data_IF_957998198537
#
_entry.id   IF_957998198537
#
_cell.length_a   1.000
_cell.length_b   1.000
_cell.length_c   1.000
_cell.angle_alpha   90.00
_cell.angle_beta   90.00
_cell.angle_gamma   90.00
#
_symmetry.space_group_name_H-M   'P 1'
#
loop_
_entity.id
_entity.type
_entity.pdbx_description
1 polymer ?
#
# COMPACT_ATOMS: atom_id res chain seq x y z
N UNK A 1 72.63 -6.25 -13.50
CA UNK A 1 72.18 -6.05 -12.05
C UNK A 1 71.63 -7.13 -11.61
N UNK A 2 71.77 -7.66 -10.63
CA UNK A 2 70.96 -8.41 -9.88
C UNK A 2 70.25 -7.76 -8.96
N UNK A 3 69.02 -8.13 -8.81
CA UNK A 3 68.26 -8.26 -7.13
C UNK A 3 66.84 -8.85 -7.47
N UNK A 4 66.54 -9.96 -7.43
CA UNK A 4 66.00 -10.47 -6.55
C UNK A 4 64.39 -10.85 -6.29
N UNK A 5 64.26 -12.23 -6.72
CA UNK A 5 62.68 -12.59 -6.68
C UNK A 5 62.61 -12.69 -5.29
N UNK A 6 61.72 -12.15 -4.44
CA UNK A 6 60.54 -12.20 -3.60
C UNK A 6 59.37 -13.45 -3.92
N UNK A 7 58.81 -14.96 -3.71
CA UNK A 7 58.31 -15.40 -3.55
C UNK A 7 57.42 -14.87 -2.54
N UNK A 8 55.93 -13.98 -2.49
CA UNK A 8 55.12 -13.55 -2.02
C UNK A 8 54.01 -14.78 -2.34
N UNK A 9 54.30 -15.95 -1.56
CA UNK A 9 53.05 -16.52 -1.07
C UNK A 9 52.47 -15.85 0.25
N UNK A 10 51.52 -15.23 -0.15
CA UNK A 10 50.65 -14.70 0.65
C UNK A 10 49.40 -15.30 0.23
N UNK A 11 49.58 -16.75 1.04
CA UNK A 11 48.04 -17.47 1.34
C UNK A 11 46.88 -16.23 1.96
N UNK A 12 46.22 -15.81 1.03
CA UNK A 12 45.30 -15.28 1.54
C UNK A 12 44.26 -16.65 1.94
N UNK A 13 44.46 -16.22 2.94
CA UNK A 13 43.31 -16.53 3.81
C UNK A 13 41.52 -16.25 3.82
N UNK A 14 40.76 -16.65 2.30
CA UNK A 14 39.77 -16.14 2.58
C UNK A 14 38.61 -17.29 3.84
N UNK A 15 39.01 -16.03 4.89
CA UNK A 15 38.10 -16.35 6.14
C UNK A 15 37.07 -16.06 5.88
N UNK A 16 35.87 -17.24 5.18
CA UNK A 16 34.47 -16.63 4.68
C UNK A 16 33.75 -16.08 5.42
N UNK A 17 33.01 -14.73 5.40
CA UNK A 17 32.26 -14.40 6.22
C UNK A 17 31.77 -14.71 7.00
N UNK A 18 31.00 -15.78 6.76
CA UNK A 18 30.60 -16.80 7.29
C UNK A 18 30.98 -17.52 8.69
N UNK A 19 32.24 -17.71 8.52
CA UNK A 19 32.76 -17.82 9.29
C UNK A 19 33.08 -16.71 10.70
N UNK A 20 33.52 -16.06 10.51
CA UNK A 20 33.62 -14.94 11.44
C UNK A 20 32.31 -14.16 11.88
N UNK A 21 30.89 -14.62 10.96
CA UNK A 21 29.97 -13.74 11.62
C UNK A 21 29.43 -15.14 13.06
N UNK A 22 29.71 -16.63 12.15
CA UNK A 22 29.47 -17.32 13.13
C UNK A 22 30.32 -17.17 14.37
N UNK A 23 31.85 -17.08 14.47
CA UNK A 23 32.61 -17.21 15.99
C UNK A 23 32.47 -16.04 16.78
N UNK A 24 31.87 -14.56 15.72
CA UNK A 24 31.31 -13.55 16.24
C UNK A 24 29.86 -14.09 17.32
N UNK A 25 29.09 -14.57 17.37
CA UNK A 25 27.53 -15.21 17.17
C UNK A 25 28.14 -16.28 18.71
N UNK A 26 29.09 -16.95 18.42
CA UNK A 26 29.76 -17.61 19.31
C UNK A 26 29.41 -17.13 20.46
N UNK A 27 30.60 -16.22 20.50
CA UNK A 27 31.16 -15.17 21.62
C UNK A 27 30.11 -14.86 22.02
N UNK A 28 29.20 -13.83 21.28
CA UNK A 28 28.47 -13.46 22.13
C UNK A 28 27.53 -14.13 22.94
N UNK A 29 26.89 -15.25 22.44
CA UNK A 29 25.92 -16.48 22.93
C UNK A 29 26.67 -16.96 24.46
N UNK A 30 28.09 -16.64 24.68
CA UNK A 30 29.08 -17.10 25.61
C UNK A 30 29.28 -16.06 26.36
N UNK A 31 29.47 -14.80 26.35
CA UNK A 31 29.13 -13.65 27.35
C UNK A 31 27.88 -13.33 27.58
N UNK A 32 27.09 -13.67 27.11
CA UNK A 32 25.56 -13.95 27.22
C UNK A 32 25.35 -15.02 28.51
N UNK A 33 25.86 -15.79 28.13
CA UNK A 33 25.46 -16.89 29.45
C UNK A 33 26.54 -17.22 30.89
N UNK A 34 27.78 -16.16 30.57
CA UNK A 34 28.47 -16.30 31.73
C UNK A 34 27.87 -14.64 32.65
N UNK A 35 27.19 -14.25 31.96
CA UNK A 35 26.55 -12.88 32.53
C UNK A 35 25.05 -13.64 33.80
N UNK A 36 24.36 -14.47 32.90
CA UNK A 36 23.95 -15.11 33.22
C UNK A 36 23.87 -15.88 34.38
N UNK A 37 25.02 -16.43 34.39
CA UNK A 37 25.67 -17.58 35.54
C UNK A 37 26.01 -16.87 36.67
N UNK A 38 26.61 -15.74 36.81
CA UNK A 38 27.49 -14.97 37.45
C UNK A 38 26.28 -14.24 38.59
N UNK A 39 26.57 -15.31 40.08
CA UNK A 39 25.37 -14.76 41.23
C UNK A 39 25.96 -13.77 41.69
N UNK A 40 26.83 -12.51 41.30
CA UNK A 40 27.04 -11.42 42.18
C UNK A 40 26.14 -10.19 41.58
N UNK A 41 25.18 -10.59 40.18
CA UNK A 41 24.85 -9.30 39.52
C UNK A 41 23.23 -10.58 40.18
N UNK A 42 22.48 -8.69 40.48
CA UNK A 42 21.05 -9.07 40.56
C UNK A 42 20.09 -8.85 39.27
N UNK A 43 18.98 -9.89 39.28
CA UNK A 43 18.45 -10.18 37.90
C UNK A 43 17.84 -8.79 37.10
N UNK A 44 17.67 -7.69 37.68
CA UNK A 44 18.04 -6.38 37.37
C UNK A 44 18.86 -5.68 36.54
N UNK A 45 20.41 -5.97 36.95
CA UNK A 45 21.39 -5.95 36.80
C UNK A 45 21.63 -6.42 35.07
N UNK A 46 21.52 -7.95 35.09
CA UNK A 46 21.60 -8.86 33.99
C UNK A 46 20.88 -8.28 33.12
N UNK A 47 19.62 -8.28 33.27
CA UNK A 47 18.55 -8.01 31.83
C UNK A 47 19.24 -6.16 31.17
N UNK A 48 19.87 -5.69 32.13
CA UNK A 48 20.25 -4.37 31.67
C UNK A 48 21.60 -4.45 30.82
N UNK A 49 22.75 -5.32 31.51
CA UNK A 49 24.31 -5.66 30.72
C UNK A 49 23.50 -6.36 29.44
N UNK A 50 22.50 -7.23 29.26
CA UNK A 50 22.30 -8.51 28.75
C UNK A 50 21.59 -7.50 27.59
N UNK A 51 20.78 -6.21 27.29
CA UNK A 51 20.16 -5.19 26.37
C UNK A 51 21.07 -4.64 26.22
N UNK A 52 22.21 -3.88 26.67
CA UNK A 52 23.14 -2.52 26.07
C UNK A 52 23.86 -3.85 25.39
N UNK A 53 24.12 -4.87 25.07
CA UNK A 53 25.03 -5.63 24.52
C UNK A 53 24.08 -5.60 23.14
N UNK A 54 23.10 -6.37 23.42
CA UNK A 54 22.03 -6.50 22.14
C UNK A 54 21.75 -5.45 21.31
N UNK A 55 21.64 -3.80 22.04
CA UNK A 55 21.64 -2.73 20.99
C UNK A 55 22.79 -2.35 20.63
N UNK A 56 24.08 -2.43 21.38
CA UNK A 56 25.51 -2.14 20.28
C UNK A 56 25.58 -3.24 19.56
N UNK A 57 25.52 -4.54 19.52
CA UNK A 57 25.17 -5.53 18.28
C UNK A 57 24.17 -4.59 17.12
N UNK A 58 23.00 -4.56 17.77
CA UNK A 58 22.34 -3.99 16.62
C UNK A 58 23.00 -2.61 16.16
N UNK A 59 23.51 -1.40 16.91
CA UNK A 59 23.89 -0.49 16.11
C UNK A 59 24.82 -0.91 14.94
N UNK A 60 25.53 -1.62 14.87
CA UNK A 60 26.63 -1.92 14.28
C UNK A 60 26.41 -2.78 13.00
N UNK A 61 25.29 -3.58 13.27
CA UNK A 61 25.12 -4.38 12.06
C UNK A 61 23.71 -4.15 11.32
N UNK A 62 23.35 -2.25 11.78
CA UNK A 62 21.92 -1.82 10.83
C UNK A 62 20.86 -2.65 10.80
N UNK A 63 20.28 -3.42 11.58
CA UNK A 63 19.05 -4.29 11.73
C UNK A 63 17.70 -3.72 12.93
N UNK A 64 17.20 -2.81 12.57
CA UNK A 64 16.53 -1.93 13.36
C UNK A 64 15.12 -2.62 13.85
N UNK A 65 15.22 -4.21 13.74
CA UNK A 65 14.30 -5.38 14.63
C UNK A 65 14.95 -5.50 15.35
N UNK A 66 16.17 -5.66 16.41
CA UNK A 66 16.69 -5.90 17.56
C UNK A 66 16.21 -4.62 18.50
N UNK A 67 15.90 -3.28 17.82
CA UNK A 67 16.25 -1.99 18.34
C UNK A 67 14.26 -1.91 19.04
N UNK A 68 13.84 -2.52 18.09
CA UNK A 68 12.19 -2.72 18.31
C UNK A 68 12.14 -3.57 19.62
N UNK A 69 12.39 -4.54 19.60
CA UNK A 69 12.25 -6.20 20.30
C UNK A 69 12.81 -5.30 21.61
N UNK A 70 13.71 -4.62 21.83
CA UNK A 70 14.44 -4.03 23.12
C UNK A 70 13.10 -3.40 23.78
N UNK A 71 12.98 -2.39 23.07
CA UNK A 71 12.78 -1.13 23.19
C UNK A 71 10.68 -1.71 23.79
N UNK A 72 10.68 -2.46 22.81
CA UNK A 72 8.95 -3.58 23.35
C UNK A 72 9.44 -4.66 25.37
N UNK A 73 10.56 -5.12 24.79
CA UNK A 73 10.91 -5.57 26.91
C UNK A 73 11.60 -4.45 27.46
N UNK A 74 12.08 -3.27 27.17
CA UNK A 74 12.11 -2.11 28.07
C UNK A 74 10.37 -1.60 28.61
N UNK A 75 9.51 -1.46 27.86
CA UNK A 75 8.16 -1.00 28.11
C UNK A 75 7.75 -1.73 28.93
N UNK A 76 7.73 -2.98 28.41
CA UNK A 76 6.88 -4.22 29.22
C UNK A 76 7.51 -4.29 30.50
N UNK A 77 9.02 -4.49 30.70
CA UNK A 77 9.40 -4.62 32.33
C UNK A 77 8.99 -3.19 32.68
N UNK A 78 8.99 -2.04 32.30
CA UNK A 78 8.08 -0.99 33.50
C UNK A 78 7.37 -1.03 34.13
N UNK A 79 6.01 -1.65 32.94
CA UNK A 79 4.67 -1.72 33.04
C UNK A 79 4.58 -2.91 34.49
N UNK A 80 5.76 -3.75 34.16
CA UNK A 80 5.69 -5.05 35.39
C UNK A 80 5.96 -4.41 36.58
N UNK A 81 7.23 -3.38 37.12
CA UNK A 81 7.23 -2.78 37.62
C UNK A 81 6.45 -1.70 38.65
N UNK A 82 5.93 -0.82 37.76
CA UNK A 82 4.60 0.10 37.74
C UNK A 82 3.65 -0.91 38.57
N UNK A 83 3.40 -2.36 38.07
CA UNK A 83 2.02 -2.74 38.64
C UNK A 83 2.73 -3.16 40.10
N UNK A 84 3.85 -3.82 40.20
CA UNK A 84 4.70 -4.06 41.48
C UNK A 84 4.63 -3.19 42.60
N UNK A 85 4.76 -2.03 42.78
CA UNK A 85 4.54 -0.94 43.44
C UNK A 85 3.39 -0.58 43.83
N UNK A 86 1.97 -0.94 43.10
CA UNK A 86 0.66 -0.66 43.90
C UNK A 86 -0.09 -1.58 43.99
N UNK A 87 0.49 -2.97 44.50
CA UNK A 87 0.38 -3.69 45.63
C UNK A 87 -1.53 -4.39 45.14
N UNK A 88 -1.59 -4.48 44.01
CA UNK A 88 -2.66 -5.49 43.30
C UNK A 88 -2.19 -6.76 42.94
N UNK A 89 -2.88 -8.12 43.45
CA UNK A 89 -1.90 -9.18 43.34
C UNK A 89 -2.65 -9.86 41.78
N UNK A 90 -1.40 -10.35 41.69
CA UNK A 90 -1.03 -10.91 40.48
C UNK A 90 -1.65 -12.61 40.36
N UNK A 91 -2.69 -12.18 39.38
CA UNK A 91 -3.37 -13.67 38.92
C UNK A 91 -2.49 -14.66 39.11
N UNK A 92 -3.27 -15.62 39.94
CA UNK A 92 -2.09 -17.10 39.89
C UNK A 92 -2.24 -18.20 38.62
N UNK A 93 -2.87 -16.96 37.80
CA UNK A 93 -2.79 -18.01 36.35
C UNK A 93 -1.54 -17.96 35.46
N UNK A 94 -0.68 -16.50 35.91
CA UNK A 94 0.35 -16.21 35.15
C UNK A 94 1.84 -17.24 36.15
N UNK A 95 1.61 -17.46 37.49
CA UNK A 95 2.77 -18.26 37.79
C UNK A 95 2.50 -19.52 37.62
N UNK A 96 1.54 -19.89 37.47
CA UNK A 96 0.96 -21.66 37.22
C UNK A 96 1.40 -21.80 35.81
N UNK A 97 1.34 -21.02 34.77
CA UNK A 97 1.73 -20.92 33.49
C UNK A 97 3.21 -21.26 33.21
N UNK A 98 4.29 -20.57 34.20
CA UNK A 98 5.92 -20.81 34.40
C UNK A 98 5.94 -22.12 35.08
N UNK A 99 5.34 -22.18 36.17
CA UNK A 99 5.64 -23.32 36.88
C UNK A 99 5.38 -24.85 35.91
N UNK A 100 4.10 -24.82 35.32
CA UNK A 100 3.89 -25.82 33.75
C UNK A 100 4.93 -25.66 32.85
N UNK A 101 5.99 -24.95 32.29
CA UNK A 101 6.29 -25.25 31.30
C UNK A 101 7.81 -25.27 31.76
N UNK A 102 8.00 -25.81 33.16
CA UNK A 102 9.50 -26.54 33.66
C UNK A 102 9.61 -27.59 34.49
N UNK A 103 8.04 -28.32 34.43
CA UNK A 103 7.98 -29.64 34.54
C UNK A 103 7.36 -30.71 33.70
N UNK A 104 8.18 -30.94 32.80
CA UNK A 104 8.11 -32.06 31.69
C UNK A 104 9.04 -33.48 32.35
N UNK A 105 8.97 -34.05 33.20
CA UNK A 105 9.04 -35.56 33.84
C UNK A 105 7.67 -35.84 34.07
N UNK A 106 7.18 -36.77 33.23
CA UNK A 106 6.42 -37.39 33.12
C UNK A 106 5.22 -37.97 34.48
N UNK A 107 3.60 -37.74 34.14
CA UNK A 107 2.55 -38.60 34.62
C UNK A 107 1.45 -38.05 34.31
N UNK A 108 0.53 -39.72 33.78
CA UNK A 108 -0.66 -39.54 33.60
C UNK A 108 -1.51 -39.20 34.37
N UNK A 109 -2.43 -37.85 34.29
CA UNK A 109 -3.73 -38.36 35.02
C UNK A 109 -4.82 -37.86 33.98
N UNK A 110 -5.92 -38.45 34.18
CA UNK A 110 -6.91 -38.47 33.71
C UNK A 110 -7.97 -37.32 34.51
N UNK A 111 -8.31 -36.33 34.03
CA UNK A 111 -8.94 -35.75 35.14
C UNK A 111 -10.13 -34.76 33.91
N UNK A 112 -11.44 -35.31 34.34
CA UNK A 112 -12.41 -35.08 33.86
C UNK A 112 -12.79 -33.47 34.10
N UNK A 113 -12.99 -32.76 33.23
CA UNK A 113 -13.33 -31.16 33.46
C UNK A 113 -14.48 -31.45 32.27
N UNK A 114 -16.09 -31.49 32.92
CA UNK A 114 -16.83 -30.85 32.30
C UNK A 114 -17.23 -29.37 31.77
N UNK A 115 -17.13 -29.20 30.51
CA UNK A 115 -17.10 -28.06 29.44
C UNK A 115 -17.68 -27.15 29.92
N UNK A 116 -17.39 -25.44 29.59
CA UNK A 116 -18.28 -24.69 28.82
C UNK A 116 -17.44 -24.44 27.71
N UNK A 117 -17.37 -24.58 26.65
CA UNK A 117 -17.33 -24.20 24.98
C UNK A 117 -16.48 -23.59 24.63
N UNK A 118 -14.90 -23.36 24.84
CA UNK A 118 -13.73 -22.73 24.09
C UNK A 118 -12.58 -23.53 23.84
N UNK A 119 -13.46 -24.67 23.62
CA UNK A 119 -11.75 -25.51 23.09
C UNK A 119 -12.05 -25.40 21.69
N UNK A 120 -10.32 -24.90 21.38
CA UNK A 120 -10.15 -25.34 19.85
C UNK A 120 -10.69 -26.33 19.53
N UNK A 121 -11.20 -26.65 18.29
CA UNK A 121 -11.44 -27.96 17.83
C UNK A 121 -10.66 -28.60 17.18
N UNK A 122 -10.38 -30.01 17.32
CA UNK A 122 -9.25 -30.67 16.97
C UNK A 122 -9.12 -30.47 15.70
N UNK A 123 -10.01 -30.40 14.79
CA UNK A 123 -10.31 -30.08 13.18
C UNK A 123 -9.31 -28.78 13.14
N UNK A 124 -9.31 -27.79 13.79
CA UNK A 124 -8.33 -26.48 13.69
C UNK A 124 -7.09 -27.06 13.95
N UNK A 125 -6.53 -28.06 14.65
CA UNK A 125 -5.18 -28.44 15.03
C UNK A 125 -4.76 -29.07 13.83
N UNK A 126 -5.79 -29.97 13.18
CA UNK A 126 -5.35 -31.30 12.03
C UNK A 126 -5.54 -30.23 10.88
N UNK A 127 -6.23 -29.16 10.79
CA UNK A 127 -6.01 -28.63 9.24
C UNK A 127 -4.72 -27.79 9.12
N UNK A 128 -4.17 -27.06 10.63
CA UNK A 128 -3.19 -26.39 10.62
C UNK A 128 -1.77 -27.31 9.98
N UNK A 129 -1.62 -28.69 10.85
CA UNK A 129 -0.97 -29.27 10.27
C UNK A 129 -0.83 -29.97 8.34
N UNK A 130 -1.69 -29.53 8.24
CA UNK A 130 -2.06 -29.69 6.84
C UNK A 130 -2.25 -29.07 6.05
N UNK A 131 -2.27 -27.51 6.77
CA UNK A 131 -1.42 -26.29 5.76
C UNK A 131 0.19 -26.40 5.56
N UNK A 132 0.53 -26.47 6.20
CA UNK A 132 2.54 -26.72 6.02
C UNK A 132 2.71 -28.41 5.24
N UNK A 133 1.82 -28.93 4.51
CA UNK A 133 2.25 -29.55 3.43
C UNK A 133 2.50 -29.73 2.24
N UNK A 134 3.15 -30.31 1.57
CA UNK A 134 4.56 -29.78 0.13
C UNK A 134 3.33 -30.07 -0.59
N UNK A 135 2.52 -31.42 -0.62
CA UNK A 135 0.99 -31.44 -1.35
C UNK A 135 -0.10 -30.47 -1.26
N UNK A 136 -0.34 -29.97 -2.89
CA UNK A 136 -1.39 -28.86 -2.82
C UNK A 136 -3.04 -29.03 -1.98
N UNK A 137 -3.16 -30.08 -2.52
CA UNK A 137 -5.04 -30.84 -2.27
C UNK A 137 -4.43 -31.39 -0.68
N UNK A 138 -3.88 -30.66 0.02
CA UNK A 138 -3.79 -31.43 1.15
C UNK A 138 -3.95 -29.76 2.32
N UNK A 139 -3.53 -28.94 1.53
CA UNK A 139 -3.45 -27.68 1.88
C UNK A 139 -4.78 -27.27 1.55
N UNK A 140 -5.52 -27.42 0.17
CA UNK A 140 -6.63 -27.01 -0.02
C UNK A 140 -7.90 -27.92 0.73
N UNK A 141 -7.67 -28.93 1.54
CA UNK A 141 -8.55 -29.54 2.08
C UNK A 141 -8.66 -28.75 3.60
N UNK A 142 -7.16 -28.41 4.02
CA UNK A 142 -7.06 -27.34 5.22
C UNK A 142 -7.91 -26.47 5.42
N UNK A 143 -7.52 -25.37 3.74
CA UNK A 143 -8.22 -24.19 3.65
C UNK A 143 -9.87 -24.58 4.05
N UNK A 144 -10.07 -25.20 3.16
CA UNK A 144 -11.83 -25.35 3.44
C UNK A 144 -12.49 -25.84 5.04
N UNK A 145 -11.36 -26.65 5.29
CA UNK A 145 -12.16 -26.81 6.61
C UNK A 145 -11.27 -26.04 7.50
N UNK A 146 -10.87 -24.67 7.59
CA UNK A 146 -10.62 -23.76 8.19
C UNK A 146 -11.55 -22.32 7.91
N UNK A 147 -11.95 -22.57 6.83
CA UNK A 147 -13.19 -21.60 6.46
C UNK A 147 -14.41 -22.12 6.86
N UNK A 148 -14.63 -23.27 7.12
CA UNK A 148 -16.16 -24.09 7.75
C UNK A 148 -15.92 -23.79 9.45
N UNK A 149 -14.47 -24.01 9.80
CA UNK A 149 -14.30 -23.69 11.00
C UNK A 149 -14.82 -21.92 11.52
N UNK A 150 -14.72 -21.32 10.39
CA UNK A 150 -14.55 -19.39 10.89
C UNK A 150 -15.87 -19.44 10.57
N UNK A 151 -16.78 -19.90 10.08
CA UNK A 151 -18.00 -19.67 9.49
C UNK A 151 -19.17 -20.77 10.91
N UNK A 152 -18.34 -21.51 11.78
CA UNK A 152 -19.20 -22.34 12.69
C UNK A 152 -18.91 -21.86 14.25
N UNK A 153 -17.53 -21.05 13.62
CA UNK A 153 -17.32 -20.04 15.12
C UNK A 153 -16.43 -19.14 14.96
N UNK A 154 -17.69 -17.72 14.86
CA UNK A 154 -17.38 -16.63 14.51
C UNK A 154 -16.44 -15.83 15.14
N UNK A 155 -16.00 -16.18 16.31
CA UNK A 155 -15.11 -15.41 17.69
C UNK A 155 -13.78 -16.20 16.99
N UNK A 156 -13.49 -16.86 16.29
CA UNK A 156 -12.01 -17.89 15.61
C UNK A 156 -12.02 -17.50 14.23
N UNK A 157 -12.93 -16.73 13.80
CA UNK A 157 -12.28 -15.83 12.19
C UNK A 157 -11.21 -15.71 12.17
N UNK A 158 -11.32 -14.52 12.75
CA UNK A 158 -9.62 -13.70 12.39
C UNK A 158 -8.39 -14.16 12.83
N UNK A 159 -8.31 -14.90 13.73
CA UNK A 159 -7.25 -15.93 13.40
C UNK A 159 -7.27 -17.10 12.92
N UNK A 160 -8.24 -17.44 12.21
CA UNK A 160 -8.27 -18.24 10.53
C UNK A 160 -7.89 -17.36 9.50
N UNK A 161 -8.33 -15.84 9.63
CA UNK A 161 -7.93 -15.27 8.42
C UNK A 161 -6.46 -14.37 8.56
N UNK A 162 -5.86 -14.44 9.76
CA UNK A 162 -4.25 -14.27 9.90
C UNK A 162 -3.52 -14.88 9.71
N UNK A 163 -4.01 -16.79 10.19
CA UNK A 163 -3.59 -17.84 9.42
C UNK A 163 -3.45 -17.69 7.82
N UNK A 164 -4.16 -17.78 7.68
CA UNK A 164 -4.38 -18.03 6.03
C UNK A 164 -3.66 -16.81 5.53
N UNK A 165 -3.40 -15.57 5.56
CA UNK A 165 -2.87 -14.56 5.55
C UNK A 165 -0.84 -14.70 5.19
N UNK A 166 -0.89 -15.04 7.02
CA UNK A 166 0.57 -15.85 7.10
C UNK A 166 1.07 -16.75 6.11
N UNK A 167 0.36 -17.91 5.66
CA UNK A 167 0.16 -18.67 4.83
C UNK A 167 0.70 -18.13 3.53
N UNK A 168 0.08 -17.59 3.06
CA UNK A 168 0.14 -16.49 1.72
C UNK A 168 1.65 -15.63 1.73
N UNK A 169 2.10 -14.94 2.64
CA UNK A 169 3.27 -14.35 2.58
C UNK A 169 3.93 -15.57 2.91
N UNK A 170 4.41 -16.71 3.66
CA UNK A 170 5.74 -17.15 3.00
C UNK A 170 5.55 -18.11 1.61
N UNK A 171 4.84 -18.14 0.96
CA UNK A 171 4.21 -18.85 0.12
C UNK A 171 4.53 -17.70 -1.28
N UNK A 172 4.79 -16.78 -1.18
CA UNK A 172 4.29 -15.91 -1.93
C UNK A 172 4.86 -14.86 -2.03
N UNK A 173 6.41 -14.99 -1.10
CA UNK A 173 7.28 -13.46 -1.27
C UNK A 173 7.66 -12.21 -2.46
N UNK A 174 7.26 -11.42 -2.25
CA UNK A 174 7.91 -10.63 -3.29
C UNK A 174 9.05 -10.32 -2.85
N UNK A 175 9.94 -10.57 -3.95
CA UNK A 175 11.48 -10.29 -3.65
C UNK A 175 12.00 -9.11 -4.75
N UNK A 176 12.01 -7.67 -4.39
CA UNK A 176 12.43 -6.57 -5.53
C UNK A 176 14.10 -7.19 -5.94
N UNK A 177 14.14 -7.66 -7.11
CA UNK A 177 15.61 -7.59 -7.48
C UNK A 177 15.66 -5.98 -7.45
N UNK A 178 17.15 -5.84 -7.31
CA UNK A 178 17.73 -4.45 -7.21
C UNK A 178 18.85 -4.52 -8.81
N UNK A 179 18.33 -5.28 -9.53
CA UNK A 179 19.51 -5.52 -10.68
C UNK A 179 18.56 -4.68 -11.79
N UNK A 180 17.23 -5.06 -11.69
CA UNK A 180 16.65 -5.02 -13.21
C UNK A 180 16.67 -2.92 -13.40
N UNK A 181 17.75 -2.15 -13.31
CA UNK A 181 17.32 -0.65 -13.87
C UNK A 181 17.87 -0.59 -14.81
N UNK A 182 19.20 -1.30 -15.45
CA UNK A 182 19.02 -0.95 -16.88
C UNK A 182 18.74 -2.05 -17.89
N UNK A 183 17.72 -1.57 -18.56
CA UNK A 183 17.22 -2.01 -20.01
C UNK A 183 16.35 -1.89 -20.70
N UNK A 184 15.77 -1.50 -22.00
CA UNK A 184 14.98 -1.27 -22.78
C UNK A 184 15.02 -2.68 -23.38
N UNK A 185 14.46 -3.46 -22.70
CA UNK A 185 14.29 -4.73 -23.05
C UNK A 185 12.54 -5.05 -23.82
N UNK A 186 12.72 -5.82 -25.17
CA UNK A 186 11.98 -6.13 -25.84
C UNK A 186 10.60 -7.20 -24.71
N UNK A 187 9.50 -6.96 -25.54
CA UNK A 187 8.23 -7.56 -25.04
C UNK A 187 8.55 -8.84 -25.48
N UNK A 188 9.48 -10.11 -24.34
CA UNK A 188 9.54 -11.47 -24.27
C UNK A 188 8.05 -11.63 -24.16
N UNK A 189 7.62 -12.85 -24.87
CA UNK A 189 6.62 -13.68 -24.06
C UNK A 189 6.70 -14.09 -22.27
N UNK A 190 6.13 -13.21 -21.68
CA UNK A 190 6.20 -13.57 -20.50
C UNK A 190 5.50 -14.82 -20.37
N UNK A 191 6.16 -16.10 -19.61
CA UNK A 191 5.78 -16.99 -19.31
C UNK A 191 4.50 -16.53 -18.14
N UNK A 192 3.24 -17.06 -18.27
CA UNK A 192 2.11 -16.74 -17.89
C UNK A 192 2.13 -17.03 -16.32
N UNK A 193 2.35 -17.12 -15.37
CA UNK A 193 2.90 -16.92 -14.22
C UNK A 193 1.54 -17.12 -13.24
N UNK A 194 1.26 -18.68 -13.44
CA UNK A 194 0.01 -18.98 -12.67
C UNK A 194 -0.36 -19.17 -11.34
N UNK A 195 -0.97 -18.12 -10.64
CA UNK A 195 -1.07 -18.42 -9.09
C UNK A 195 -1.81 -19.75 -8.56
N UNK A 196 -0.80 -20.36 -7.82
CA UNK A 196 -0.65 -21.54 -7.40
C UNK A 196 -2.43 -21.89 -6.43
N UNK A 197 -3.15 -22.63 -6.53
CA UNK A 197 -4.48 -22.88 -6.05
C UNK A 197 -4.78 -22.79 -5.09
N UNK A 198 -3.82 -23.12 -4.41
CA UNK A 198 -4.17 -23.07 -2.67
C UNK A 198 -3.70 -21.77 -2.42
N UNK A 199 -3.10 -21.03 -2.85
CA UNK A 199 -2.66 -19.68 -3.04
C UNK A 199 -3.90 -18.77 -3.16
N UNK A 200 -4.45 -19.30 -4.66
CA UNK A 200 -6.15 -18.89 -5.08
C UNK A 200 -7.17 -18.97 -3.79
N UNK A 201 -7.17 -20.30 -3.27
CA UNK A 201 -8.12 -20.82 -2.07
C UNK A 201 -8.06 -20.15 -1.13
N UNK A 202 -6.96 -19.93 -0.51
CA UNK A 202 -6.46 -18.93 0.90
C UNK A 202 -6.91 -17.41 1.00
N UNK A 203 -6.77 -16.59 -0.64
CA UNK A 203 -7.11 -15.61 -0.77
C UNK A 203 -9.19 -15.46 -1.23
N UNK A 204 -9.15 -17.26 -1.54
CA UNK A 204 -11.03 -16.97 -1.56
C UNK A 204 -11.23 -16.65 -0.41
N UNK A 205 -11.02 -17.46 0.79
CA UNK A 205 -11.58 -17.51 1.74
C UNK A 205 -11.29 -16.06 2.71
N UNK A 206 -10.07 -15.77 2.37
CA UNK A 206 -9.90 -14.14 3.16
C UNK A 206 -10.72 -13.31 2.57
N UNK A 207 -11.11 -13.45 1.11
CA UNK A 207 -12.34 -12.54 0.56
C UNK A 207 -13.56 -12.64 0.96
N UNK A 208 -14.34 -13.91 1.48
CA UNK A 208 -15.49 -14.00 1.81
C UNK A 208 -15.76 -13.68 3.63
N UNK A 209 -14.89 -13.39 3.75
CA UNK A 209 -14.65 -12.76 5.53
C UNK A 209 -15.60 -11.63 5.88
N UNK A 210 -16.28 -11.57 7.10
CA UNK A 210 -17.32 -11.02 7.51
C UNK A 210 -16.45 -9.88 8.72
N UNK A 211 -16.67 -8.45 8.08
CA UNK A 211 -15.61 -7.21 8.95
C UNK A 211 -16.49 -7.45 10.17
N UNK A 212 -17.81 -7.87 10.38
CA UNK A 212 -18.24 -6.80 11.39
C UNK A 212 -17.80 -8.21 12.68
N UNK A 213 -17.53 -9.18 12.58
CA UNK A 213 -16.81 -9.60 13.10
C UNK A 213 -15.64 -9.74 13.40
N UNK A 214 -14.50 -8.72 12.79
CA UNK A 214 -13.29 -8.49 12.91
C UNK A 214 -12.91 -7.29 14.18
N UNK A 215 -11.68 -7.27 14.74
CA UNK A 215 -11.53 -6.42 15.90
C UNK A 215 -11.26 -4.72 15.31
N UNK A 216 -11.57 -4.08 15.60
CA UNK A 216 -11.77 -2.70 14.85
C UNK A 216 -10.39 -1.98 14.71
N UNK A 217 -9.03 -2.67 15.68
CA UNK A 217 -8.17 -2.46 15.38
C UNK A 217 -6.97 -3.06 14.52
N UNK A 218 -7.74 -4.36 13.87
CA UNK A 218 -6.56 -4.64 13.41
C UNK A 218 -7.22 -4.69 11.72
N UNK A 219 -5.92 -4.92 11.26
CA UNK A 219 -5.84 -4.80 9.94
C UNK A 219 -5.26 -6.07 9.73
N UNK A 220 -5.89 -6.16 8.54
CA UNK A 220 -5.07 -7.26 7.63
C UNK A 220 -3.46 -7.21 6.68
N UNK A 221 -2.48 -8.11 7.24
CA UNK A 221 -1.21 -7.78 7.17
C UNK A 221 -0.74 -9.03 5.61
N UNK A 222 -0.96 -8.35 4.60
CA UNK A 222 -0.86 -8.86 3.02
C UNK A 222 0.87 -8.33 2.50
N UNK A 223 1.47 -7.73 3.03
CA UNK A 223 2.60 -7.09 2.36
C UNK A 223 3.34 -7.89 1.75
N UNK A 224 4.37 -7.11 0.73
CA UNK A 224 4.82 -7.74 0.37
C UNK A 224 4.83 -9.14 -0.57
N UNK A 225 3.93 -9.40 -0.51
CA UNK A 225 3.42 -10.74 -1.17
C UNK A 225 3.26 -10.82 -2.74
N UNK A 226 3.37 -11.85 -3.79
CA UNK A 226 3.49 -11.79 -5.50
C UNK A 226 1.99 -12.65 -5.87
N UNK A 227 1.06 -11.86 -5.62
CA UNK A 227 -0.41 -12.67 -6.17
C UNK A 227 -0.63 -12.18 -7.41
N UNK A 228 0.13 -12.07 -8.10
CA UNK A 228 0.32 -11.70 -9.63
C UNK A 228 -0.68 -12.50 -10.77
N UNK A 229 -1.83 -11.72 -11.18
CA UNK A 229 -3.19 -12.31 -11.61
C UNK A 229 -4.28 -12.86 -11.19
N UNK A 230 -4.08 -13.10 -9.30
CA UNK A 230 -5.08 -13.67 -8.79
C UNK A 230 -6.43 -13.17 -8.90
N UNK A 231 -7.23 -14.17 -9.01
CA UNK A 231 -8.73 -13.64 -9.21
C UNK A 231 -9.80 -13.40 -7.60
N UNK A 232 -9.79 -12.10 -7.54
CA UNK A 232 -10.06 -11.49 -6.54
C UNK A 232 -11.51 -10.59 -6.38
N UNK A 233 -12.27 -11.11 -7.63
CA UNK A 233 -13.70 -10.82 -7.73
C UNK A 233 -14.79 -10.95 -7.10
N UNK A 234 -15.38 -9.56 -6.51
CA UNK A 234 -15.94 -9.77 -5.53
C UNK A 234 -15.63 -9.76 -4.30
N UNK A 235 -14.47 -9.50 -3.99
CA UNK A 235 -13.76 -10.42 -2.56
C UNK A 235 -13.84 -8.82 -1.95
N UNK A 236 -13.81 -9.36 -0.49
CA UNK A 236 -14.13 -8.46 0.40
C UNK A 236 -12.29 -8.05 0.90
N UNK A 237 -11.61 -7.07 0.86
CA UNK A 237 -10.37 -6.79 1.49
C UNK A 237 -10.22 -5.36 1.63
N UNK A 238 -11.63 -5.01 2.77
CA UNK A 238 -11.18 -3.90 3.43
C UNK A 238 -10.50 -3.69 4.58
N UNK A 239 -9.52 -2.35 4.50
CA UNK A 239 -8.46 -2.17 5.79
C UNK A 239 -7.42 -3.51 5.57
N UNK A 240 -6.97 -4.04 4.51
CA UNK A 240 -6.03 -4.89 4.59
C UNK A 240 -4.66 -4.18 4.04
N UNK A 241 -3.65 -4.42 4.51
CA UNK A 241 -2.76 -4.18 3.69
C UNK A 241 -1.66 -4.60 2.68
N UNK A 242 -1.85 -4.30 1.49
CA UNK A 242 -1.22 -4.77 0.66
C UNK A 242 0.28 -4.32 0.26
N UNK A 243 1.00 -3.50 1.61
CA UNK A 243 2.06 -2.45 0.89
C UNK A 243 3.51 -3.02 0.60
N UNK A 244 4.12 -2.63 -0.75
CA UNK A 244 5.16 -3.17 -1.13
C UNK A 244 4.95 -4.84 -2.16
N UNK A 245 3.43 -5.01 -2.59
CA UNK A 245 3.19 -6.06 -3.18
C UNK A 245 2.77 -6.40 -4.40
N UNK A 246 2.93 -7.22 -5.49
CA UNK A 246 3.06 -7.70 -6.42
C UNK A 246 1.39 -7.81 -6.74
N UNK A 247 0.76 -7.04 -7.38
CA UNK A 247 -0.87 -7.40 -7.85
C UNK A 247 -0.99 -7.05 -9.29
N UNK A 248 0.11 -7.51 -10.15
CA UNK A 248 -0.01 -7.33 -11.37
C UNK A 248 -1.33 -7.97 -12.04
N UNK A 249 -1.86 -7.83 -13.09
CA UNK A 249 -3.03 -8.39 -14.04
C UNK A 249 -4.29 -9.07 -12.87
N UNK A 250 -4.44 -8.83 -11.24
CA UNK A 250 -5.15 -9.37 -10.66
C UNK A 250 -6.58 -8.97 -10.83
N UNK A 251 -7.42 -9.68 -10.45
CA UNK A 251 -8.93 -9.11 -11.08
C UNK A 251 -9.63 -8.63 -9.51
N UNK A 252 -10.04 -7.84 -9.43
CA UNK A 252 -10.52 -6.66 -8.83
C UNK A 252 -12.12 -6.42 -8.73
N UNK A 253 -12.75 -7.10 -10.12
CA UNK A 253 -14.19 -6.94 -10.20
C UNK A 253 -14.91 -6.63 -9.54
N UNK A 254 -16.06 -5.49 -9.10
CA UNK A 254 -16.46 -5.28 -7.77
C UNK A 254 -16.05 -5.21 -6.13
N UNK A 255 -14.74 -5.72 -6.33
CA UNK A 255 -14.34 -6.31 -4.94
C UNK A 255 -14.37 -5.19 -3.90
N UNK A 256 -14.45 -5.66 -2.61
CA UNK A 256 -14.22 -4.37 -1.83
C UNK A 256 -13.07 -3.93 -0.86
N UNK A 257 -12.38 -2.82 -1.71
CA UNK A 257 -11.57 -2.62 -1.27
C UNK A 257 -11.34 -1.02 -0.16
N UNK A 258 -12.53 -0.85 0.56
CA UNK A 258 -12.27 -0.09 1.09
C UNK A 258 -10.95 0.37 2.30
N UNK A 259 -10.05 1.58 2.05
CA UNK A 259 -9.50 1.88 3.40
C UNK A 259 -8.18 0.78 2.89
N UNK A 260 -8.19 0.06 1.57
CA UNK A 260 -6.81 -0.53 1.88
C UNK A 260 -5.80 0.35 1.15
N UNK A 261 -4.64 -0.01 2.01
CA UNK A 261 -3.10 0.02 1.68
C UNK A 261 -2.57 0.00 0.47
N UNK A 262 -2.35 0.42 -0.42
CA UNK A 262 -1.74 -0.42 -1.77
C UNK A 262 -0.46 1.12 -1.77
N UNK A 263 -0.09 1.29 -1.08
CA UNK A 263 1.81 2.12 -0.97
C UNK A 263 2.55 1.21 -1.38
N UNK A 264 3.11 1.78 -2.39
CA UNK A 264 4.29 1.13 -3.09
C UNK A 264 3.97 -0.58 -3.52
N UNK A 265 2.71 -0.71 -3.98
CA UNK A 265 2.31 -1.70 -4.75
C UNK A 265 2.32 -1.67 -6.33
N UNK A 266 3.06 -2.70 -6.95
CA UNK A 266 3.01 -3.02 -8.16
C UNK A 266 1.52 -3.78 -8.34
N UNK A 267 0.62 -2.90 -9.14
CA UNK A 267 -0.74 -3.06 -9.62
C UNK A 267 -1.07 -3.37 -11.28
N UNK A 268 -0.15 -3.12 -12.27
CA UNK A 268 -0.26 -3.13 -13.73
C UNK A 268 -0.97 -3.77 -14.28
N UNK A 269 -1.75 -3.26 -15.34
CA UNK A 269 -3.14 -3.95 -15.43
C UNK A 269 -3.69 -4.77 -15.24
N UNK A 270 -3.99 -4.60 -13.58
CA UNK A 270 -5.18 -4.75 -12.86
C UNK A 270 -6.66 -4.51 -13.06
N UNK A 271 -7.38 -5.14 -12.66
CA UNK A 271 -8.75 -5.07 -13.26
C UNK A 271 -9.62 -4.35 -11.96
N UNK A 272 -9.94 -3.53 -11.98
CA UNK A 272 -10.66 -2.50 -10.85
C UNK A 272 -12.53 -2.31 -11.40
N UNK A 273 -13.28 -2.58 -12.23
CA UNK A 273 -14.13 -2.00 -12.81
C UNK A 273 -15.47 -2.24 -11.91
N UNK A 274 -16.30 -1.02 -11.10
CA UNK A 274 -16.60 -1.00 -9.95
C UNK A 274 -16.33 -1.52 -9.01
N UNK A 275 -15.27 -1.17 -8.46
CA UNK A 275 -14.77 -2.01 -7.08
C UNK A 275 -14.83 -0.83 -6.07
N UNK A 276 -15.15 -0.76 -5.00
CA UNK A 276 -14.90 -0.01 -4.28
C UNK A 276 -13.76 0.18 -3.30
N UNK A 277 -13.10 1.69 -3.44
CA UNK A 277 -11.87 1.65 -3.23
C UNK A 277 -12.19 2.88 -2.01
N UNK A 278 -12.65 3.91 -1.54
CA UNK A 278 -13.64 4.43 -0.57
C UNK A 278 -12.23 4.99 0.45
N UNK A 279 -11.15 6.26 0.34
CA UNK A 279 -10.21 5.84 1.52
C UNK A 279 -8.93 5.16 1.25
N UNK A 280 -8.58 4.54 -0.23
CA UNK A 280 -7.81 3.83 -0.25
C UNK A 280 -6.66 4.34 -0.44
N UNK A 281 -5.20 4.01 0.04
CA UNK A 281 -4.13 4.20 -0.14
C UNK A 281 -2.86 3.88 -1.38
N UNK A 282 -2.46 4.86 -1.91
CA UNK A 282 -1.80 4.39 -3.38
C UNK A 282 -0.56 5.07 -3.32
N UNK A 283 0.36 5.43 -2.29
CA UNK A 283 1.38 6.47 -2.22
C UNK A 283 2.49 5.65 -2.96
N UNK A 284 3.24 6.06 -4.13
CA UNK A 284 4.15 5.47 -4.62
C UNK A 284 3.70 4.25 -5.55
N UNK A 285 2.42 3.71 -5.74
CA UNK A 285 1.68 2.71 -6.24
C UNK A 285 2.25 3.07 -7.80
N UNK A 286 2.15 1.59 -8.34
CA UNK A 286 2.07 1.90 -9.68
C UNK A 286 0.71 1.33 -10.53
N UNK A 287 0.38 2.06 -10.76
CA UNK A 287 -0.85 1.43 -11.63
C UNK A 287 -0.94 1.85 -13.42
N UNK A 288 -0.18 1.85 -13.56
CA UNK A 288 0.15 1.86 -15.43
C UNK A 288 -0.72 0.82 -15.85
N UNK A 289 -1.40 1.51 -16.94
CA UNK A 289 -2.41 0.46 -17.66
C UNK A 289 -3.24 -0.25 -16.88
N UNK A 290 -3.93 0.25 -15.57
CA UNK A 290 -4.80 -0.41 -14.76
C UNK A 290 -6.29 -0.37 -14.98
N UNK A 291 -7.38 -1.07 -14.84
CA UNK A 291 -8.22 -0.79 -15.85
C UNK A 291 -9.51 -0.41 -13.99
N UNK A 292 -9.99 0.47 -13.82
CA UNK A 292 -10.59 1.17 -12.83
C UNK A 292 -12.62 1.99 -13.35
N UNK A 293 -12.61 1.34 -14.39
CA UNK A 293 -14.06 1.91 -14.72
C UNK A 293 -15.03 2.28 -13.85
N UNK A 294 -15.60 3.19 -13.25
CA UNK A 294 -16.85 2.99 -12.63
C UNK A 294 -16.33 2.47 -11.23
N UNK A 295 -15.15 2.83 -10.82
CA UNK A 295 -14.71 2.47 -9.54
C UNK A 295 -14.98 3.36 -8.38
N UNK A 296 -15.45 3.26 -7.07
CA UNK A 296 -15.72 4.34 -6.28
C UNK A 296 -13.96 4.97 -5.13
N UNK A 297 -13.74 5.59 -6.33
CA UNK A 297 -12.51 6.19 -5.51
C UNK A 297 -12.04 7.33 -4.66
N UNK A 298 -13.26 7.75 -4.35
CA UNK A 298 -13.54 8.59 -3.28
C UNK A 298 -12.68 8.53 -2.32
N UNK A 299 -12.23 9.82 -2.26
CA UNK A 299 -11.32 10.29 -0.94
C UNK A 299 -10.06 9.17 -0.66
N UNK A 300 -9.84 8.54 -2.45
CA UNK A 300 -8.70 7.60 -2.89
C UNK A 300 -7.12 8.70 -2.89
N UNK A 301 -6.23 8.23 -2.17
CA UNK A 301 -4.59 8.68 -1.75
C UNK A 301 -3.93 8.73 -3.11
N UNK A 302 -3.14 9.30 -4.25
CA UNK A 302 -2.31 8.95 -4.80
C UNK A 302 -0.81 10.10 -4.87
N UNK A 303 -0.65 9.89 -3.92
CA UNK A 303 0.21 10.45 -3.57
C UNK A 303 1.61 10.10 -4.60
N UNK A 304 2.58 10.25 -5.45
CA UNK A 304 3.19 10.28 -6.66
C UNK A 304 2.89 9.11 -7.32
N UNK A 305 1.74 7.98 -7.22
CA UNK A 305 1.10 6.83 -8.25
C UNK A 305 1.49 7.23 -9.62
N UNK A 306 1.71 6.23 -10.35
CA UNK A 306 1.93 5.86 -11.45
C UNK A 306 0.70 5.67 -12.06
N UNK A 307 -0.47 6.40 -12.91
CA UNK A 307 -1.31 6.17 -13.74
C UNK A 307 -1.78 6.26 -14.79
N UNK A 308 -0.30 5.99 -15.62
CA UNK A 308 0.16 6.14 -16.87
C UNK A 308 -1.04 5.46 -17.82
N UNK A 309 -1.72 6.09 -18.75
CA UNK A 309 -2.48 5.19 -19.50
C UNK A 309 -3.39 4.47 -18.66
N UNK A 310 -4.09 4.80 -17.66
CA UNK A 310 -4.55 4.13 -16.64
C UNK A 310 -6.41 4.48 -17.23
N UNK A 311 -7.24 3.45 -17.38
CA UNK A 311 -8.66 3.54 -17.63
C UNK A 311 -9.46 3.41 -16.56
N UNK A 312 -9.77 4.96 -16.54
CA UNK A 312 -10.66 5.69 -14.95
C UNK A 312 -12.54 6.01 -15.49
N UNK A 313 -12.63 6.10 -16.98
CA UNK A 313 -13.67 6.59 -17.23
C UNK A 313 -15.26 6.18 -16.67
N UNK A 314 -16.21 6.97 -16.16
CA UNK A 314 -17.20 6.50 -14.91
C UNK A 314 -16.85 6.84 -13.43
N UNK A 315 -15.41 6.83 -13.17
CA UNK A 315 -15.59 6.67 -11.89
C UNK A 315 -15.30 7.87 -10.74
N UNK A 316 -15.96 7.48 -10.24
CA UNK A 316 -16.03 8.45 -8.62
C UNK A 316 -14.54 8.79 -8.21
N UNK A 317 -14.10 9.91 -8.44
CA UNK A 317 -13.05 10.36 -7.49
C UNK A 317 -13.15 11.58 -6.60
N UNK A 318 -14.46 11.66 -6.43
CA UNK A 318 -14.68 13.02 -5.27
C UNK A 318 -13.66 13.02 -3.80
N UNK A 319 -12.74 14.41 -4.37
CA UNK A 319 -12.20 14.71 -3.15
C UNK A 319 -11.37 13.67 -3.21
N UNK A 320 -10.26 13.06 -4.08
CA UNK A 320 -9.58 12.23 -4.24
C UNK A 320 -8.67 12.90 -4.26
N UNK A 321 -6.99 12.75 -3.99
CA UNK A 321 -5.72 13.45 -3.67
C UNK A 321 -4.65 12.93 -4.64
N UNK A 322 -4.36 13.77 -5.63
CA UNK A 322 -3.20 13.32 -6.67
C UNK A 322 -1.90 13.71 -6.81
N UNK A 323 -1.74 14.09 -5.52
CA UNK A 323 -0.41 15.35 -5.60
C UNK A 323 1.14 14.70 -6.10
N UNK A 324 1.28 15.23 -7.19
CA UNK A 324 2.38 14.71 -8.01
C UNK A 324 2.28 13.52 -9.11
N UNK A 325 0.73 12.72 -8.33
CA UNK A 325 0.55 11.89 -9.80
C UNK A 325 1.33 11.85 -10.92
N UNK A 326 1.37 10.77 -11.62
CA UNK A 326 1.62 10.52 -13.21
C UNK A 326 -0.11 10.09 -13.79
N UNK A 327 -0.95 10.85 -14.43
CA UNK A 327 -1.80 10.50 -15.07
C UNK A 327 -2.11 10.78 -16.77
N UNK A 328 -0.69 10.76 -17.01
CA UNK A 328 -0.12 11.02 -18.61
C UNK A 328 -0.87 9.90 -19.57
N UNK A 329 -1.81 10.04 -20.36
CA UNK A 329 -2.62 9.84 -21.27
C UNK A 329 -3.90 8.75 -20.81
N UNK A 330 -4.03 8.97 -19.30
CA UNK A 330 -4.96 8.99 -18.73
C UNK A 330 -6.75 8.70 -19.65
N UNK A 331 -7.17 8.10 -19.28
CA UNK A 331 -9.13 8.10 -19.82
C UNK A 331 -9.71 8.05 -18.28
N UNK A 332 -10.21 9.29 -18.53
CA UNK A 332 -10.83 10.35 -17.22
C UNK A 332 -12.46 10.69 -17.50
N UNK A 333 -12.59 10.23 -18.56
CA UNK A 333 -13.75 10.58 -19.57
C UNK A 333 -15.32 10.14 -18.94
N UNK A 334 -15.98 11.00 -18.55
CA UNK A 334 -16.89 11.14 -17.65
C UNK A 334 -17.27 10.76 -15.83
N UNK A 335 -15.42 11.20 -15.43
CA UNK A 335 -14.99 10.66 -14.29
C UNK A 335 -15.94 12.13 -13.51
N UNK A 336 -16.07 11.53 -11.66
CA UNK A 336 -16.70 12.85 -11.30
C UNK A 336 -15.25 13.06 -10.08
N UNK A 337 -14.41 13.93 -10.47
CA UNK A 337 -13.39 14.49 -10.04
C UNK A 337 -13.44 16.03 -9.05
N UNK A 338 -14.95 16.10 -8.71
CA UNK A 338 -15.19 17.48 -8.24
C UNK A 338 -14.54 17.30 -6.75
N UNK A 339 -13.87 18.68 -6.23
CA UNK A 339 -13.31 18.96 -5.23
C UNK A 339 -12.03 17.67 -5.02
N UNK A 340 -11.30 17.15 -6.00
CA UNK A 340 -9.98 16.60 -5.95
C UNK A 340 -8.82 17.58 -6.21
N UNK A 341 -7.62 16.98 -5.47
CA UNK A 341 -6.69 17.75 -5.72
C UNK A 341 -5.87 16.78 -6.65
N UNK A 342 -5.62 17.87 -7.75
CA UNK A 342 -4.70 17.59 -8.91
C UNK A 342 -3.41 18.59 -8.73
N UNK A 343 -2.92 19.15 -7.82
CA UNK A 343 -1.94 20.00 -7.75
C UNK A 343 -0.33 19.56 -8.36
N UNK A 344 0.24 19.98 -9.01
CA UNK A 344 1.41 19.49 -9.85
C UNK A 344 1.84 17.95 -10.82
N UNK A 345 0.58 17.55 -10.97
CA UNK A 345 0.03 16.45 -11.54
C UNK A 345 0.79 16.30 -12.98
N UNK A 346 0.83 15.25 -13.54
CA UNK A 346 0.89 15.32 -15.11
C UNK A 346 0.02 14.69 -15.29
N UNK A 347 -0.71 15.48 -16.18
CA UNK A 347 -2.46 15.51 -16.34
C UNK A 347 -2.56 15.23 -18.55
N UNK A 348 -0.82 15.61 -18.62
CA UNK A 348 -0.95 15.59 -20.68
C UNK A 348 -1.40 14.22 -20.71
N UNK A 349 -2.17 14.77 -22.25
CA UNK A 349 -2.66 13.81 -22.98
C UNK A 349 -3.58 13.40 -22.80
N UNK A 350 -4.43 12.93 -21.24
CA UNK A 350 -5.25 12.99 -21.02
C UNK A 350 -7.02 12.97 -21.64
N UNK A 351 -7.44 12.24 -21.51
CA UNK A 351 -8.86 12.22 -22.10
C UNK A 351 -9.89 12.47 -20.92
N UNK A 352 -10.25 13.67 -20.73
CA UNK A 352 -10.98 14.37 -19.36
C UNK A 352 -12.76 14.89 -19.90
N UNK A 353 -12.65 14.47 -21.21
CA UNK A 353 -14.11 14.58 -22.03
C UNK A 353 -14.93 14.59 -21.17
N UNK A 354 -16.14 15.16 -20.80
CA UNK A 354 -17.41 14.64 -19.80
C UNK A 354 -17.04 15.23 -18.55
N UNK A 355 -15.64 14.71 -18.38
CA UNK A 355 -15.45 15.05 -16.92
C UNK A 355 -15.80 16.68 -16.05
N UNK A 356 -16.29 16.06 -14.59
CA UNK A 356 -16.72 16.92 -13.50
C UNK A 356 -15.59 17.18 -12.53
N UNK A 357 -15.00 18.45 -12.90
CA UNK A 357 -14.13 18.85 -12.22
C UNK A 357 -14.15 20.03 -11.10
N UNK A 358 -15.59 20.02 -11.11
CA UNK A 358 -15.87 21.36 -9.92
C UNK A 358 -15.11 21.81 -8.67
N UNK A 359 -14.56 22.66 -8.62
CA UNK A 359 -14.00 22.95 -7.29
C UNK A 359 -12.04 22.13 -7.09
N UNK A 360 -12.15 21.94 -8.26
CA UNK A 360 -10.92 20.97 -8.00
C UNK A 360 -9.43 21.92 -8.08
N UNK A 361 -9.09 21.50 -7.23
CA UNK A 361 -7.65 21.98 -7.02
C UNK A 361 -6.45 21.39 -8.42
N UNK A 362 -5.89 22.32 -9.62
CA UNK A 362 -5.05 22.05 -10.87
C UNK A 362 -4.15 22.94 -10.37
N UNK A 363 -3.58 23.53 -9.45
CA UNK A 363 -2.49 24.33 -9.57
C UNK A 363 -1.19 23.72 -9.47
N UNK A 364 -0.28 24.85 -10.61
CA UNK A 364 0.47 24.18 -11.58
C UNK A 364 1.03 22.42 -12.19
N UNK A 365 -0.52 22.25 -12.80
CA UNK A 365 -0.95 21.14 -13.43
C UNK A 365 -0.65 21.25 -14.88
N UNK A 366 -0.08 19.67 -15.11
CA UNK A 366 0.63 19.90 -16.49
C UNK A 366 -0.79 19.07 -17.66
N UNK A 367 -2.02 20.04 -17.93
CA UNK A 367 -2.43 19.35 -18.89
C UNK A 367 -2.07 19.74 -20.56
N UNK A 368 -0.95 19.54 -20.62
CA UNK A 368 -0.40 19.55 -22.30
C UNK A 368 -1.40 18.68 -22.99
N UNK A 369 -1.81 19.29 -24.13
CA UNK A 369 -2.43 18.08 -25.35
C UNK A 369 -3.80 17.24 -24.80
N UNK A 370 -4.24 17.67 -23.46
CA UNK A 370 -5.44 16.98 -22.62
C UNK A 370 -6.48 17.48 -23.57
N UNK A 371 -7.74 16.24 -23.96
CA UNK A 371 -9.13 16.74 -24.11
C UNK A 371 -10.19 16.52 -23.03
N UNK A 372 -10.65 18.06 -22.36
CA UNK A 372 -11.58 18.82 -21.66
C UNK A 372 -12.41 18.98 -22.32
N UNK A 373 -12.73 18.69 -23.73
CA UNK A 373 -14.34 19.12 -24.11
C UNK A 373 -14.99 18.60 -23.73
N UNK A 374 -16.56 19.96 -23.36
CA UNK A 374 -17.62 19.61 -22.41
C UNK A 374 -17.33 18.67 -20.89
N UNK A 375 -16.23 19.60 -20.26
CA UNK A 375 -15.80 18.94 -19.22
C UNK A 375 -16.67 20.57 -18.44
N UNK A 376 -16.87 20.14 -17.10
CA UNK A 376 -17.27 20.96 -15.98
C UNK A 376 -16.00 21.43 -14.79
N UNK A 377 -15.68 22.67 -15.16
CA UNK A 377 -14.54 23.10 -14.62
C UNK A 377 -14.89 24.11 -13.88
N UNK A 378 -15.75 24.58 -13.02
CA UNK A 378 -16.71 25.44 -12.35
C UNK A 378 -15.85 25.62 -10.93
N UNK A 379 -15.62 27.03 -11.17
CA UNK A 379 -14.76 27.48 -9.44
C UNK A 379 -13.34 26.63 -9.41
N UNK A 380 -12.96 25.89 -10.57
CA UNK A 380 -11.89 25.32 -10.50
C UNK A 380 -10.69 25.62 -10.30
N UNK A 381 -9.53 25.78 -9.72
CA UNK A 381 -8.17 26.15 -9.45
C UNK A 381 -7.12 25.90 -10.45
N UNK A 382 -7.22 26.60 -11.55
CA UNK A 382 -5.72 26.19 -12.58
C UNK A 382 -4.65 27.09 -12.46
N UNK A 383 -4.65 28.03 -11.14
CA UNK A 383 -3.54 28.34 -11.11
C UNK A 383 -2.29 28.39 -11.96
N UNK A 384 -1.55 29.04 -12.25
CA UNK A 384 -0.13 28.43 -13.41
C UNK A 384 -0.37 27.10 -13.72
N UNK A 385 -1.26 26.49 -14.21
CA UNK A 385 -1.82 25.06 -14.90
C UNK A 385 -1.35 25.29 -16.68
N UNK A 386 -0.36 24.39 -16.90
CA UNK A 386 -0.16 24.20 -18.41
C UNK A 386 -1.24 23.95 -19.21
N UNK A 387 -1.47 24.45 -20.03
CA UNK A 387 -3.12 24.27 -20.87
C UNK A 387 -2.61 24.21 -22.18
N UNK A 388 -1.07 24.23 -22.50
CA UNK A 388 -0.50 24.35 -24.26
C UNK A 388 -1.30 23.11 -24.94
N UNK A 389 -2.17 23.65 -26.45
CA UNK A 389 -2.83 22.61 -27.15
C UNK A 389 -4.11 21.96 -26.21
N UNK A 390 -4.23 21.80 -25.18
CA UNK A 390 -5.42 21.48 -24.51
C UNK A 390 -6.89 21.48 -25.61
N UNK A 391 -7.43 20.36 -25.38
CA UNK A 391 -9.11 21.17 -26.26
C UNK A 391 -10.07 21.74 -25.00
N UNK A 392 -10.09 22.67 -24.61
CA UNK A 392 -11.58 22.89 -24.20
C UNK A 392 -12.68 23.65 -24.45
N UNK A 393 -13.01 22.75 -25.85
CA UNK A 393 -14.06 22.80 -26.45
C UNK A 393 -15.69 22.80 -25.64
N UNK A 394 -16.49 23.53 -25.68
CA UNK A 394 -17.93 23.70 -24.79
C UNK A 394 -17.50 23.15 -23.21
N UNK A 395 -16.65 23.65 -22.84
CA UNK A 395 -16.07 23.24 -21.57
C UNK A 395 -16.57 24.62 -20.52
N UNK A 396 -16.77 23.89 -19.61
CA UNK A 396 -17.34 25.10 -18.39
C UNK A 396 -16.65 25.49 -17.47
N UNK A 397 -16.14 26.73 -17.56
CA UNK A 397 -14.67 27.65 -16.96
C UNK A 397 -15.71 28.79 -15.81
N UNK A 398 -16.71 28.50 -15.63
CA UNK A 398 -17.31 29.85 -14.89
C UNK A 398 -16.73 29.91 -13.32
N UNK A 399 -16.48 31.25 -13.22
CA UNK A 399 -15.25 31.47 -11.82
C UNK A 399 -14.17 30.81 -11.71
N UNK A 400 -14.32 30.21 -12.40
CA UNK A 400 -12.97 29.14 -12.62
C UNK A 400 -11.14 30.06 -12.50
N UNK A 401 -10.25 29.89 -11.70
CA UNK A 401 -8.88 30.79 -11.66
C UNK A 401 -8.01 30.11 -12.71
N UNK A 402 -8.00 30.96 -13.60
CA UNK A 402 -6.53 30.32 -14.64
C UNK A 402 -5.37 31.49 -14.53
N UNK A 403 -5.44 32.52 -13.10
CA UNK A 403 -4.14 33.38 -13.06
C UNK A 403 -2.55 32.54 -13.47
N UNK A 404 -1.97 32.89 -14.38
CA UNK A 404 -0.63 32.27 -14.93
C UNK A 404 -0.66 31.39 -15.68
N UNK A 405 -2.23 30.74 -15.83
CA UNK A 405 -2.33 29.71 -16.94
C UNK A 405 -1.57 30.03 -18.23
N UNK A 406 -0.84 28.95 -18.87
CA UNK A 406 -0.29 28.74 -19.68
C UNK A 406 -1.46 28.40 -21.08
N UNK A 407 -2.38 28.94 -21.93
CA UNK A 407 -3.03 28.98 -22.90
C UNK A 407 -2.70 28.95 -24.35
N UNK A 408 -1.05 28.44 -25.02
CA UNK A 408 -0.98 28.66 -25.87
C UNK A 408 -1.60 27.58 -26.79
N UNK A 409 -1.98 27.99 -27.67
CA UNK A 409 -2.67 26.78 -29.03
C UNK A 409 -3.91 26.73 -28.20
N UNK A 410 -4.07 26.49 -27.12
CA UNK A 410 -5.65 25.91 -26.55
C UNK A 410 -7.03 26.10 -27.76
N UNK A 411 -7.88 25.40 -27.33
CA UNK A 411 -8.84 25.46 -28.27
C UNK A 411 -10.41 25.91 -27.27
N UNK A 412 -10.73 26.84 -27.50
CA UNK A 412 -11.71 27.80 -26.61
C UNK A 412 -12.98 27.83 -27.37
N UNK A 413 -13.62 26.93 -28.27
CA UNK A 413 -14.41 27.22 -29.20
C UNK A 413 -15.76 26.71 -28.21
N UNK A 414 -16.37 27.64 -27.70
CA UNK A 414 -18.11 27.64 -27.03
C UNK A 414 -17.50 27.27 -25.93
N UNK A 415 -16.37 27.54 -25.40
CA UNK A 415 -16.06 27.39 -23.59
C UNK A 415 -16.77 28.72 -22.77
N UNK A 416 -17.53 28.46 -21.48
CA UNK A 416 -18.02 29.15 -20.68
C UNK A 416 -16.98 29.79 -20.01
N UNK A 417 -16.82 30.99 -19.88
CA UNK A 417 -15.45 31.77 -19.14
C UNK A 417 -16.72 32.87 -18.05
N UNK A 418 -17.47 32.76 -18.39
CA UNK A 418 -18.03 33.53 -17.32
C UNK A 418 -18.23 33.63 -16.04
N UNK A 419 -17.36 35.02 -15.61
CA UNK A 419 -16.58 35.11 -14.24
C UNK A 419 -15.27 34.56 -13.78
N UNK A 420 -14.50 33.80 -14.99
CA UNK A 420 -13.18 33.45 -14.46
C UNK A 420 -12.41 34.39 -14.76
N UNK A 421 -11.22 34.16 -13.98
CA UNK A 421 -10.13 35.08 -13.96
C UNK A 421 -8.83 34.42 -14.72
N UNK A 422 -8.85 35.37 -15.60
CA UNK A 422 -7.89 35.18 -16.76
C UNK A 422 -6.74 36.23 -16.81
N UNK A 423 -6.35 36.71 -15.51
CA UNK A 423 -5.34 38.20 -15.17
C UNK A 423 -4.09 36.97 -15.47
N UNK A 424 -3.11 38.03 -16.01
CA UNK A 424 -1.64 37.24 -16.14
C UNK A 424 -1.57 35.84 -17.06
N UNK A 425 -2.91 35.76 -17.54
CA UNK A 425 -2.79 34.12 -18.38
C UNK A 425 -1.75 34.59 -19.72
N UNK A 426 -0.65 33.44 -20.19
CA UNK A 426 0.20 33.47 -21.20
C UNK A 426 -0.06 32.94 -22.13
N UNK A 427 0.23 33.56 -23.24
CA UNK A 427 -0.08 33.26 -24.51
C UNK A 427 -1.66 33.24 -25.18
N UNK A 428 -2.59 33.91 -24.82
CA UNK A 428 -3.96 34.11 -24.69
C UNK A 428 -4.34 35.06 -25.99
N UNK A 429 -4.83 34.61 -26.88
CA UNK A 429 -4.83 35.09 -28.24
C UNK A 429 -6.47 35.72 -28.76
N UNK A 430 -6.55 37.21 -28.82
CA UNK A 430 -8.05 37.76 -29.15
C UNK A 430 -8.95 36.81 -30.02
N UNK A 431 -8.09 36.06 -31.12
CA UNK A 431 -8.84 34.75 -31.55
C UNK A 431 -9.54 33.62 -30.75
N UNK A 432 -8.91 33.30 -29.88
CA UNK A 432 -9.15 32.36 -29.14
C UNK A 432 -10.54 32.94 -27.61
N UNK A 433 -10.35 34.30 -27.87
CA UNK A 433 -11.26 34.89 -26.97
C UNK A 433 -12.60 35.12 -27.83
N UNK A 434 -12.73 35.38 -28.92
CA UNK A 434 -13.77 35.48 -30.11
C UNK A 434 -14.76 34.22 -29.79
N UNK A 435 -13.92 32.71 -29.72
CA UNK A 435 -14.78 32.01 -30.25
C UNK A 435 -15.28 31.03 -28.71
N UNK A 436 -14.90 32.26 -27.43
CA UNK A 436 -15.71 31.28 -26.29
C UNK A 436 -16.84 32.24 -25.98
N UNK A 437 -17.68 32.02 -24.68
CA UNK A 437 -18.12 32.43 -24.33
C UNK A 437 -18.08 33.21 -22.88
N UNK A 438 -18.72 34.42 -22.71
CA UNK A 438 -18.38 34.81 -21.41
C UNK A 438 -19.03 35.93 -21.17
N UNK A 439 -18.62 37.00 -20.05
CA UNK A 439 -19.44 37.93 -19.88
C UNK A 439 -18.92 39.23 -19.00
N UNK A 440 -19.39 39.99 -18.61
CA UNK A 440 -18.37 41.41 -18.18
C UNK A 440 -17.97 41.54 -16.78
N UNK A 441 -18.07 40.24 -16.24
CA UNK A 441 -17.68 39.58 -14.67
C UNK A 441 -16.34 38.84 -15.27
N UNK A 442 -15.78 38.57 -16.43
CA UNK A 442 -14.55 38.00 -16.81
C UNK A 442 -13.65 38.89 -16.91
N UNK A 443 -12.63 38.50 -15.93
CA UNK A 443 -11.22 39.42 -16.23
C UNK A 443 -10.51 38.81 -17.11
N UNK A 444 -9.73 39.81 -17.88
CA UNK A 444 -8.98 39.31 -19.00
C UNK A 444 -7.67 40.18 -18.56
N UNK A 445 -6.71 39.85 -19.35
CA UNK A 445 -5.15 40.08 -19.53
C UNK A 445 -5.31 41.85 -20.33
N UNK A 446 -4.50 42.69 -19.87
CA UNK A 446 -4.60 44.33 -20.27
C UNK A 446 -4.27 43.92 -21.84
N UNK A 447 -3.99 43.16 -21.98
CA UNK A 447 -3.44 43.37 -24.08
C UNK A 447 -4.63 43.30 -24.29
N UNK A 448 -6.07 41.94 -23.72
CA UNK A 448 -6.69 42.11 -24.83
C UNK A 448 -8.00 42.78 -24.56
N UNK A 449 -9.37 42.78 -25.47
CA UNK A 449 -10.74 43.37 -24.97
C UNK A 449 -11.96 42.34 -24.92
N UNK A 450 -12.56 42.46 -24.52
CA UNK A 450 -14.15 41.94 -24.32
C UNK A 450 -14.46 41.53 -25.60
N UNK A 451 -14.75 40.26 -26.00
CA UNK A 451 -15.29 39.91 -27.01
C UNK A 451 -17.09 40.89 -27.10
N UNK A 452 -17.77 41.74 -28.69
CA UNK A 452 -18.62 41.94 -28.65
C UNK A 452 -19.93 41.12 -27.95
N UNK A 453 -19.84 40.33 -28.03
CA UNK A 453 -20.52 38.84 -27.89
C UNK A 453 -20.99 38.87 -26.35
N UNK A 454 -19.77 39.08 -25.39
CA UNK A 454 -20.06 39.05 -24.20
C UNK A 454 -20.73 39.85 -23.22
N UNK A 455 -22.27 40.53 -23.66
CA UNK A 455 -22.34 41.71 -23.50
C UNK A 455 -23.20 41.46 -22.37
#
# INVERSE_FOLDING_TARGET
MFYVNIPTSAAKVNLSWQLITGLFMFILTLIVLLILDNQNFVIEQKIEYITHILTAVAAISGLGIITYNVHSTRMLVKEIQEKQNNGSTISSAKLLLLEKLLENQDIQIEVSYTNPSNEIPEDFYQALGQLGNDKPEARLGAIYTLEQIAKDSPSKQWTIIETLAAFIRENTPFMRDEEDLDDDDELGQEELILLPTDIQAALTVIGRRDITKEPANKKLDLRNVDITGADLTGANFQNTDFTGSCLQGCLFTQANLQAVDFSEVDMQYAVLYEANLIEALFYEANLQSAVLPKANLTKAVFYQANLHLATLYDANLTEAVFYQANLEGANLSDANLKLANLEACNISQANLIGANLTGANLIGANLENASLSTACLTEAILFEAALSSSNLSNTTLTHANLIGANLTNTILQDADLSGADLSRVINLEQQQLEQAQGNTNTTLPQHLTLPVSWS
#
